data_IF_715806475207
#
_entry.id   IF_715806475207
#
_cell.length_a   1.000
_cell.length_b   1.000
_cell.length_c   1.000
_cell.angle_alpha   90.00
_cell.angle_beta   90.00
_cell.angle_gamma   90.00
#
_symmetry.space_group_name_H-M   'P 1'
#
loop_
_entity.id
_entity.type
_entity.pdbx_description
1 polymer ?
#
# COMPACT_ATOMS: atom_id res chain seq x y z
N UNK A 1 -11.31 8.70 -20.98
CA UNK A 1 -11.31 9.49 -19.87
C UNK A 1 -10.80 8.37 -18.41
N UNK A 2 -11.01 7.65 -18.58
CA UNK A 2 -9.91 7.02 -17.61
C UNK A 2 -8.47 6.96 -18.14
N UNK A 3 -7.85 7.47 -19.31
CA UNK A 3 -6.62 6.95 -20.03
C UNK A 3 -5.50 7.54 -19.52
N UNK A 4 -5.58 8.83 -18.55
CA UNK A 4 -5.01 9.99 -17.72
C UNK A 4 -5.02 9.61 -16.44
N UNK A 5 -6.15 8.49 -15.71
CA UNK A 5 -6.31 8.72 -14.08
C UNK A 5 -4.96 7.33 -13.95
N UNK A 6 -4.04 7.84 -13.24
CA UNK A 6 -2.94 6.70 -13.25
C UNK A 6 -3.46 5.47 -12.15
N UNK A 7 -4.72 6.01 -11.30
CA UNK A 7 -4.34 4.75 -10.10
C UNK A 7 -5.55 3.51 -11.02
N UNK A 8 -6.19 4.31 -11.61
CA UNK A 8 -7.21 3.41 -12.84
C UNK A 8 -5.88 2.38 -13.56
N UNK A 9 -4.88 3.18 -14.54
CA UNK A 9 -3.99 2.37 -15.33
C UNK A 9 -2.99 1.41 -14.69
N UNK A 10 -2.49 1.35 -12.95
CA UNK A 10 -1.94 0.66 -12.02
C UNK A 10 -2.86 -0.40 -11.60
N UNK A 11 -4.27 -0.40 -11.86
CA UNK A 11 -5.05 -1.54 -11.23
C UNK A 11 -5.22 -2.49 -12.60
N UNK A 12 -5.15 -2.01 -13.68
CA UNK A 12 -5.38 -2.52 -14.97
C UNK A 12 -4.11 -3.50 -15.29
N UNK A 13 -3.06 -2.94 -14.84
CA UNK A 13 -1.73 -3.83 -14.93
C UNK A 13 -1.60 -4.45 -13.99
N UNK A 14 -2.26 -4.19 -12.61
CA UNK A 14 -2.14 -4.99 -11.56
C UNK A 14 -2.83 -6.19 -11.71
N UNK A 15 -4.36 -6.28 -12.02
CA UNK A 15 -5.21 -7.13 -12.75
C UNK A 15 -4.57 -8.15 -13.76
N UNK A 16 -3.84 -8.02 -14.68
CA UNK A 16 -3.46 -8.65 -15.71
C UNK A 16 -2.21 -9.39 -15.74
N UNK A 17 -0.81 -9.16 -14.20
CA UNK A 17 0.16 -9.32 -13.88
C UNK A 17 -0.97 -10.72 -12.67
N UNK A 18 -1.98 -10.47 -11.76
CA UNK A 18 -2.56 -11.17 -11.15
C UNK A 18 -3.34 -12.45 -12.33
N UNK A 19 -3.61 -12.29 -13.05
CA UNK A 19 -4.12 -13.75 -14.52
C UNK A 19 -2.85 -14.26 -14.37
N UNK A 20 -1.67 -14.21 -14.39
CA UNK A 20 -0.22 -14.89 -14.83
C UNK A 20 0.62 -15.56 -13.71
N UNK A 21 -0.14 -15.36 -12.11
CA UNK A 21 -0.36 -15.71 -11.06
C UNK A 21 -0.74 -17.42 -10.56
N UNK A 22 0.32 -18.17 -10.60
CA UNK A 22 -0.42 -19.71 -10.65
C UNK A 22 -0.93 -20.28 -8.69
N UNK A 23 -1.89 -20.48 -8.42
CA UNK A 23 -2.08 -20.39 -7.60
C UNK A 23 -3.17 -21.97 -7.56
N UNK A 24 -3.63 -22.34 -6.79
CA UNK A 24 -5.04 -22.88 -6.43
C UNK A 24 -6.38 -22.50 -7.26
N UNK A 25 -7.20 -23.51 -7.92
CA UNK A 25 -8.40 -22.41 -8.65
C UNK A 25 -9.10 -21.66 -7.71
N UNK A 26 -9.26 -22.39 -6.65
CA UNK A 26 -10.44 -21.18 -5.88
C UNK A 26 -9.87 -19.93 -5.52
N UNK A 27 -8.05 -20.15 -5.20
CA UNK A 27 -8.12 -18.72 -4.52
C UNK A 27 -7.43 -17.74 -5.92
N UNK A 28 -7.40 -18.63 -7.38
CA UNK A 28 -6.66 -17.56 -8.89
C UNK A 28 -8.15 -17.14 -8.85
N UNK A 29 -9.51 -17.59 -8.75
CA UNK A 29 -10.64 -16.94 -8.84
C UNK A 29 -11.64 -16.02 -7.67
N UNK A 30 -10.93 -16.06 -6.69
CA UNK A 30 -11.20 -14.89 -5.44
C UNK A 30 -9.60 -13.43 -5.54
N UNK A 31 -8.45 -14.46 -6.08
CA UNK A 31 -7.68 -13.02 -7.02
C UNK A 31 -8.07 -12.54 -7.72
N UNK A 32 -8.66 -13.27 -8.78
CA UNK A 32 -8.92 -12.13 -10.17
C UNK A 32 -10.37 -11.49 -9.71
N UNK A 33 -11.25 -12.25 -8.91
CA UNK A 33 -13.16 -11.27 -8.29
C UNK A 33 -12.01 -9.72 -7.67
N UNK A 34 -11.15 -10.42 -6.77
CA UNK A 34 -10.49 -8.79 -5.91
C UNK A 34 -9.51 -7.96 -6.55
N UNK A 35 -8.92 -8.09 -7.52
CA UNK A 35 -8.23 -7.15 -8.55
C UNK A 35 -9.14 -6.37 -9.61
N UNK A 36 -9.81 -7.67 -9.92
CA UNK A 36 -11.15 -6.50 -10.86
C UNK A 36 -11.94 -5.40 -10.41
N UNK A 37 -12.04 -6.24 -8.83
CA UNK A 37 -13.14 -4.89 -8.05
C UNK A 37 -12.23 -3.54 -7.99
N UNK A 38 -11.03 -4.07 -8.05
CA UNK A 38 -10.17 -2.65 -7.60
C UNK A 38 -10.34 -1.86 -8.94
N UNK A 39 -9.99 -2.29 -10.11
CA UNK A 39 -10.37 -1.69 -11.68
C UNK A 39 -11.51 -0.93 -11.58
N UNK A 40 -13.01 -1.96 -11.47
CA UNK A 40 -14.15 -1.36 -11.66
C UNK A 40 -14.82 -0.22 -10.95
N UNK A 41 -13.76 -0.51 -9.66
CA UNK A 41 -14.85 0.58 -8.25
C UNK A 41 -13.91 2.00 -8.32
N UNK A 42 -12.57 1.93 -9.32
CA UNK A 42 -11.59 3.15 -9.79
C UNK A 42 -12.58 3.64 -10.98
N UNK A 43 -13.02 3.06 -12.02
CA UNK A 43 -13.91 3.23 -12.90
C UNK A 43 -15.09 3.97 -12.07
N UNK A 44 -15.96 3.40 -12.00
CA UNK A 44 -17.40 4.22 -11.18
C UNK A 44 -16.97 5.49 -10.12
N UNK A 45 -15.91 5.01 -9.21
CA UNK A 45 -15.43 6.13 -8.47
C UNK A 45 -15.46 7.72 -9.14
N UNK A 46 -14.07 7.28 -9.86
CA UNK A 46 -13.85 8.55 -11.29
C UNK A 46 -15.09 9.26 -11.56
N UNK A 47 -16.46 8.87 -12.10
CA UNK A 47 -17.62 9.07 -12.61
C UNK A 47 -18.79 9.79 -11.57
N UNK A 48 -18.61 9.23 -9.90
CA UNK A 48 -18.96 10.02 -9.12
C UNK A 48 -19.29 11.74 -9.20
N UNK A 49 -20.51 12.45 -8.88
CA UNK A 49 -20.39 13.69 -8.77
C UNK A 49 -19.74 14.57 -7.55
N UNK A 50 -19.45 13.66 -6.35
CA UNK A 50 -18.91 14.21 -4.92
C UNK A 50 -17.38 13.59 -4.77
N UNK A 51 -17.32 14.64 -4.43
CA UNK A 51 -15.79 14.00 -3.59
C UNK A 51 -16.10 12.98 -2.56
N UNK A 52 -17.18 13.11 -1.59
CA UNK A 52 -17.35 11.85 -0.58
C UNK A 52 -17.89 10.36 -1.18
N UNK A 53 -18.49 10.98 -2.39
CA UNK A 53 -19.05 9.58 -2.88
C UNK A 53 -17.90 8.99 -3.76
N UNK A 54 -16.93 9.39 -4.62
CA UNK A 54 -15.63 9.25 -4.48
C UNK A 54 -14.50 8.66 -4.14
N UNK A 55 -14.64 8.94 -2.73
CA UNK A 55 -13.97 8.30 -1.88
C UNK A 55 -14.13 7.01 -1.18
N UNK A 56 -15.18 6.56 -1.28
CA UNK A 56 -16.40 5.36 -0.72
C UNK A 56 -16.38 4.76 -1.89
N UNK A 57 -15.79 4.90 -2.91
CA UNK A 57 -15.69 3.69 -4.13
C UNK A 57 -13.84 3.54 -3.97
N UNK A 58 -13.52 4.61 -3.86
CA UNK A 58 -12.03 4.17 -4.06
C UNK A 58 -11.75 3.89 -2.44
N UNK A 59 -11.97 3.57 -1.31
CA UNK A 59 -12.13 3.12 -0.11
C UNK A 59 -12.48 1.37 -0.25
N UNK A 60 -13.20 1.01 -0.87
CA UNK A 60 -13.76 -0.31 -1.66
C UNK A 60 -12.59 -0.75 -2.31
N UNK A 61 -12.34 -0.22 -2.83
CA UNK A 61 -10.99 -0.77 -4.19
C UNK A 61 -10.17 -0.51 -3.49
N UNK A 62 -9.37 0.10 -2.24
CA UNK A 62 -8.58 -0.21 -1.31
C UNK A 62 -8.97 -1.46 -0.65
N UNK A 63 -9.73 -2.19 -0.43
CA UNK A 63 -9.91 -3.06 0.38
C UNK A 63 -9.63 -4.20 -0.33
N UNK A 64 -10.72 -4.18 -1.46
CA UNK A 64 -9.97 -5.62 -2.88
C UNK A 64 -8.38 -5.25 -3.13
N UNK A 65 -8.00 -4.65 -2.95
CA UNK A 65 -6.20 -4.61 -3.52
C UNK A 65 -5.90 -5.02 -1.97
N UNK A 66 -6.49 -4.84 -0.75
CA UNK A 66 -6.12 -5.80 -0.07
C UNK A 66 -5.84 -6.70 0.70
N UNK A 67 -7.36 -7.52 -0.32
CA UNK A 67 -7.47 -9.05 -0.15
C UNK A 67 -6.44 -9.27 -1.82
N UNK A 68 -6.29 -8.77 -2.47
CA UNK A 68 -5.56 -9.24 -3.18
C UNK A 68 -3.84 -9.97 -2.82
N UNK A 69 -3.44 -8.66 -2.05
CA UNK A 69 -2.17 -8.52 -1.84
C UNK A 69 -2.37 -10.15 -0.55
N UNK A 70 -3.17 -10.42 0.51
CA UNK A 70 -3.40 -11.51 1.44
C UNK A 70 -3.34 -12.23 0.80
N UNK A 71 -4.03 -13.06 -0.26
CA UNK A 71 -3.77 -14.16 -1.46
C UNK A 71 -2.54 -14.03 -1.96
N UNK A 72 -1.63 -13.37 -2.42
CA UNK A 72 -0.60 -13.13 -3.06
C UNK A 72 0.44 -13.63 -1.61
N UNK A 73 0.58 -12.96 -0.43
CA UNK A 73 0.96 -13.44 0.86
C UNK A 73 1.03 -14.91 1.40
N UNK A 74 -0.66 -15.90 1.03
CA UNK A 74 -0.78 -17.11 1.56
C UNK A 74 0.18 -17.83 0.40
N UNK A 75 0.17 -17.40 -0.53
CA UNK A 75 0.57 -18.99 -1.92
C UNK A 75 2.14 -17.86 -1.93
N UNK A 76 2.57 -17.52 -1.27
CA UNK A 76 4.18 -17.18 -1.45
C UNK A 76 4.58 -16.42 -2.37
N UNK A 77 3.93 -15.72 -3.17
CA UNK A 77 4.57 -15.33 -4.28
C UNK A 77 5.22 -14.00 -4.29
N UNK A 78 6.40 -14.17 -4.63
CA UNK A 78 7.75 -13.21 -4.51
C UNK A 78 7.70 -12.65 -5.71
N UNK A 79 7.32 -12.41 -6.68
CA UNK A 79 7.65 -11.85 -8.12
C UNK A 79 7.38 -10.30 -7.77
N UNK A 80 8.58 -9.84 -7.81
CA UNK A 80 8.78 -8.05 -7.42
C UNK A 80 8.43 -7.08 -8.33
N UNK A 81 7.73 -7.63 -9.52
CA UNK A 81 7.01 -6.63 -10.44
C UNK A 81 5.37 -6.69 -9.95
N UNK A 82 5.22 -7.76 -9.58
CA UNK A 82 3.38 -7.80 -8.66
C UNK A 82 3.37 -6.88 -7.63
N UNK A 83 4.35 -7.29 -6.84
CA UNK A 83 4.48 -7.09 -5.42
C UNK A 83 4.96 -5.35 -5.68
N UNK A 84 5.42 -4.83 -6.40
CA UNK A 84 5.71 -3.36 -6.26
C UNK A 84 4.55 -2.56 -6.91
N UNK A 85 3.67 -3.43 -8.06
CA UNK A 85 2.39 -2.81 -8.32
C UNK A 85 1.46 -2.65 -7.23
N UNK A 86 0.93 -4.26 -6.42
CA UNK A 86 0.64 -3.61 -5.50
C UNK A 86 0.43 -2.36 -4.41
N UNK A 87 1.97 -2.48 -4.34
CA UNK A 87 2.73 -1.51 -2.90
C UNK A 87 1.94 0.15 -3.28
N UNK A 88 2.20 0.14 -4.72
CA UNK A 88 2.65 1.67 -5.62
C UNK A 88 0.87 1.81 -5.53
N UNK A 89 0.14 1.21 -5.87
CA UNK A 89 -1.69 1.30 -6.07
C UNK A 89 -2.06 1.29 -4.67
N UNK A 90 -1.65 0.80 -3.39
CA UNK A 90 -1.95 0.44 -2.14
C UNK A 90 -1.85 1.79 -2.05
N UNK A 91 -0.36 3.19 -2.29
CA UNK A 91 -0.31 4.31 -1.86
C UNK A 91 -1.22 5.38 -2.38
N UNK A 92 -1.25 5.22 -3.60
CA UNK A 92 -2.53 5.95 -4.35
C UNK A 92 -4.55 5.42 -4.05
N UNK A 93 -4.44 4.55 -3.58
CA UNK A 93 -5.56 4.21 -3.07
C UNK A 93 -5.84 4.56 -1.81
N UNK A 94 -5.04 5.04 -0.98
CA UNK A 94 -5.05 5.26 0.33
C UNK A 94 -4.79 7.06 0.21
N UNK A 95 -4.29 7.31 -0.37
CA UNK A 95 -4.59 9.16 -0.94
C UNK A 95 -5.66 9.34 -1.43
N UNK A 96 -6.07 8.86 -2.43
CA UNK A 96 -7.70 8.66 -2.88
C UNK A 96 -8.92 8.33 -1.89
N UNK A 97 -8.74 7.77 -0.99
CA UNK A 97 -9.54 7.36 -0.19
C UNK A 97 -10.11 8.09 1.29
N UNK A 98 -9.13 8.82 1.53
CA UNK A 98 -9.05 9.96 2.77
C UNK A 98 -9.83 11.05 2.41
N UNK A 99 -10.54 11.96 3.37
CA UNK A 99 -10.38 13.01 3.48
C UNK A 99 -9.26 14.39 4.05
N UNK A 100 -8.68 14.98 2.22
CA UNK A 100 -7.66 15.70 2.40
C UNK A 100 -7.70 17.04 4.04
N UNK A 101 -7.04 17.71 4.47
CA UNK A 101 -7.39 17.96 5.28
C UNK A 101 -7.47 19.59 4.63
N UNK A 102 -8.46 20.56 5.11
CA UNK A 102 -8.19 21.37 4.25
C UNK A 102 -7.06 22.55 4.08
N UNK A 103 -6.81 23.01 3.24
CA UNK A 103 -5.83 24.19 2.96
C UNK A 103 -5.63 25.39 4.55
N UNK A 104 -4.58 25.06 5.24
CA UNK A 104 -4.22 25.85 6.40
C UNK A 104 -4.59 24.46 7.75
N UNK A 105 -4.96 23.29 7.63
CA UNK A 105 -4.71 22.36 8.34
C UNK A 105 -3.08 20.96 8.10
N UNK A 106 -2.48 21.49 9.43
CA UNK A 106 -1.26 20.74 9.21
C UNK A 106 -1.65 19.02 9.30
N UNK A 107 -1.74 18.64 8.22
CA UNK A 107 -2.00 16.80 8.33
C UNK A 107 -0.90 16.19 9.53
N UNK A 108 -1.90 14.73 10.28
CA UNK A 108 -0.93 14.37 11.60
C UNK A 108 0.30 13.65 11.28
N UNK A 109 0.84 13.80 9.79
CA UNK A 109 1.57 12.96 9.36
C UNK A 109 3.19 13.58 10.12
N UNK A 110 3.21 14.54 10.59
CA UNK A 110 4.35 15.77 10.71
C UNK A 110 5.08 14.68 12.25
N UNK A 111 4.53 13.15 12.58
CA UNK A 111 5.07 12.52 13.89
C UNK A 111 5.73 11.32 13.27
N UNK A 112 5.89 10.80 12.25
CA UNK A 112 6.73 9.78 11.83
C UNK A 112 7.95 9.61 11.42
N UNK A 113 8.87 10.57 11.21
CA UNK A 113 9.74 11.29 10.80
C UNK A 113 10.80 11.66 11.64
N UNK A 114 11.09 11.38 12.88
CA UNK A 114 11.68 11.79 13.71
C UNK A 114 12.53 10.88 14.88
N UNK A 115 13.79 10.59 15.16
CA UNK A 115 14.38 9.54 15.76
C UNK A 115 14.08 7.77 15.23
N UNK A 116 15.50 7.81 15.39
CA UNK A 116 16.90 7.87 15.76
C UNK A 116 18.00 7.35 14.85
N UNK A 117 18.88 8.80 14.73
CA UNK A 117 20.40 8.12 14.28
C UNK A 117 21.23 9.17 15.62
N UNK A 118 21.97 8.83 15.78
CA UNK A 118 23.25 9.37 16.36
C UNK A 118 23.48 10.44 17.67
N UNK A 119 23.99 10.61 18.52
CA UNK A 119 24.86 9.56 19.51
C UNK A 119 25.29 10.02 20.61
N UNK A 120 26.52 9.16 21.56
CA UNK A 120 27.31 9.61 21.85
C UNK A 120 27.47 9.05 23.18
N UNK A 121 28.81 8.25 23.34
CA UNK A 121 29.20 8.05 25.12
C UNK A 121 29.19 9.15 25.97
N UNK A 122 29.28 8.64 27.18
CA UNK A 122 30.63 9.06 28.15
C UNK A 122 29.86 8.61 29.34
N UNK A 123 30.68 7.57 30.16
CA UNK A 123 30.82 8.02 31.05
C UNK A 123 31.90 6.80 31.67
N UNK A 124 32.70 7.48 32.08
CA UNK A 124 34.16 7.29 33.01
C UNK A 124 34.66 6.63 34.43
N UNK A 125 34.38 5.26 34.45
CA UNK A 125 35.02 5.23 36.13
C UNK A 125 36.18 4.39 36.03
N UNK A 126 37.26 4.90 35.89
CA UNK A 126 39.13 4.12 36.94
C UNK A 126 38.21 3.49 38.17
N UNK A 127 39.51 2.23 38.04
CA UNK A 127 40.50 1.48 37.60
C UNK A 127 40.89 0.10 38.90
N UNK A 128 41.45 -0.75 38.67
CA UNK A 128 42.89 -0.80 39.14
C UNK A 128 43.32 -2.68 38.22
N UNK A 129 44.47 -2.88 38.57
CA UNK A 129 45.19 -3.67 38.07
C UNK A 129 45.20 -5.15 38.23
N UNK A 130 45.97 -5.66 37.44
CA UNK A 130 46.25 -7.06 37.78
C UNK A 130 46.47 -8.18 39.07
N UNK A 131 47.20 -8.92 39.20
CA UNK A 131 48.15 -9.81 38.78
C UNK A 131 47.97 -11.33 38.02
N UNK A 132 48.93 -11.78 37.25
CA UNK A 132 48.95 -12.97 36.55
C UNK A 132 49.67 -13.97 37.40
N UNK A 133 49.17 -15.40 37.07
CA UNK A 133 50.13 -16.63 36.63
C UNK A 133 49.20 -17.43 35.44
#
# INVERSE_FOLDING_TARGET
MLEKFDAYQFAKRFYWSCKSVRVPRFLQEQLLRASSSVVLNLAEGAGKRTPQDQRRFYAMAFGSLRESRAILEMEEIKDPAILRLADDLGAMLYVLSRKLPNPGQTPPLAVIATENKTDSDTDSVSAAPAPKM
#
